data_IF_429210355502
#
_entry.id   IF_429210355502
#
_cell.length_a   1.000
_cell.length_b   1.000
_cell.length_c   1.000
_cell.angle_alpha   90.00
_cell.angle_beta   90.00
_cell.angle_gamma   90.00
#
_symmetry.space_group_name_H-M   'P 1'
#
loop_
_entity.id
_entity.type
_entity.pdbx_description
1 polymer ?
#
# COMPACT_ATOMS: atom_id res chain seq x y z
N UNK A 1 -7.47 16.05 37.63
CA UNK A 1 -6.65 16.15 36.83
C UNK A 1 -7.97 16.18 35.48
N UNK A 2 -7.60 16.36 34.04
CA UNK A 2 -8.74 15.98 33.20
C UNK A 2 -7.77 16.20 31.95
N UNK A 3 -8.39 15.86 30.72
CA UNK A 3 -7.76 15.86 29.02
C UNK A 3 -8.14 17.26 29.32
N UNK A 4 -7.64 18.06 28.23
CA UNK A 4 -7.67 19.36 27.66
C UNK A 4 -7.80 19.04 26.22
N UNK A 5 -6.50 18.41 25.86
CA UNK A 5 -6.82 18.18 24.33
C UNK A 5 -6.28 16.92 24.15
N UNK A 6 -6.68 16.02 23.20
CA UNK A 6 -6.42 14.80 22.74
C UNK A 6 -7.21 14.79 21.32
N UNK A 7 -6.57 15.25 20.02
CA UNK A 7 -7.08 14.94 19.24
C UNK A 7 -7.51 13.87 18.55
N UNK A 8 -7.19 12.66 18.98
CA UNK A 8 -6.80 11.36 18.35
C UNK A 8 -8.34 10.77 19.06
N UNK A 9 -8.43 11.25 20.47
CA UNK A 9 -9.09 10.20 21.29
C UNK A 9 -8.84 9.11 22.35
N UNK A 10 -7.51 8.95 21.95
CA UNK A 10 -6.51 7.88 22.65
C UNK A 10 -6.19 8.02 23.99
N UNK A 11 -6.32 8.84 24.79
CA UNK A 11 -5.46 9.39 26.21
C UNK A 11 -6.98 9.13 26.93
N UNK A 12 -7.31 8.85 28.17
CA UNK A 12 -7.77 9.10 29.40
C UNK A 12 -6.49 9.47 30.48
N UNK A 13 -7.19 10.57 31.09
CA UNK A 13 -6.36 10.69 33.02
C UNK A 13 -7.15 10.28 33.87
N UNK A 14 -7.06 9.42 34.94
CA UNK A 14 -7.41 9.53 36.12
C UNK A 14 -7.59 10.69 37.08
N UNK A 15 -8.87 11.43 37.08
CA UNK A 15 -8.94 12.71 37.84
C UNK A 15 -8.53 13.21 39.01
N UNK A 16 -8.04 11.95 39.84
CA UNK A 16 -7.16 12.03 41.37
C UNK A 16 -6.00 11.74 41.56
N UNK A 17 -5.45 11.06 40.65
CA UNK A 17 -3.69 10.76 40.52
C UNK A 17 -3.28 11.14 39.45
N UNK A 18 -3.89 11.59 38.52
CA UNK A 18 -3.15 11.67 37.43
C UNK A 18 -2.39 10.87 36.50
N UNK A 19 -2.66 9.19 36.55
CA UNK A 19 -2.45 8.52 35.83
C UNK A 19 -3.00 8.74 34.39
N UNK A 20 -1.83 8.48 33.74
CA UNK A 20 -2.34 8.57 31.76
C UNK A 20 -2.68 7.22 31.28
N UNK A 21 -3.65 6.20 30.66
CA UNK A 21 -3.55 5.13 29.89
C UNK A 21 -4.07 5.68 29.13
N UNK A 22 -3.64 4.38 27.87
CA UNK A 22 -4.33 4.53 26.33
C UNK A 22 -5.49 3.96 26.68
N UNK A 23 -7.02 4.67 25.56
CA UNK A 23 -8.24 4.08 25.21
C UNK A 23 -8.71 3.57 24.06
N UNK A 24 -7.27 3.66 23.52
CA UNK A 24 -7.32 2.95 21.78
C UNK A 24 -5.92 2.71 21.78
N UNK A 25 -6.18 1.67 20.50
CA UNK A 25 -4.68 1.43 19.67
C UNK A 25 -3.94 2.91 18.95
N UNK A 26 -2.61 2.95 19.30
CA UNK A 26 -2.01 4.44 18.55
C UNK A 26 -1.82 3.61 17.35
N UNK A 27 -1.68 5.13 16.38
CA UNK A 27 -1.49 4.39 14.94
C UNK A 27 -0.48 5.56 15.06
N UNK A 28 0.76 5.53 14.27
CA UNK A 28 1.59 6.18 14.38
C UNK A 28 1.63 6.79 12.41
N UNK A 29 0.85 6.36 11.80
CA UNK A 29 0.69 6.52 10.54
C UNK A 29 -0.81 7.79 10.53
N UNK A 30 -1.39 7.86 11.65
CA UNK A 30 -2.19 8.59 11.51
C UNK A 30 -2.24 10.10 11.56
N UNK A 31 -3.00 10.73 11.52
CA UNK A 31 -3.04 12.65 10.98
C UNK A 31 -2.76 13.12 11.81
N UNK A 32 -2.50 12.79 13.05
CA UNK A 32 -2.61 13.17 14.21
C UNK A 32 -1.42 13.06 15.05
N UNK A 33 -0.98 12.59 14.25
CA UNK A 33 0.70 12.32 14.48
C UNK A 33 1.74 13.13 13.55
N UNK A 34 2.33 13.46 14.09
CA UNK A 34 3.97 14.76 13.65
C UNK A 34 5.07 14.01 13.67
N UNK A 35 5.82 13.91 12.60
CA UNK A 35 7.27 13.19 13.04
C UNK A 35 7.30 12.02 14.54
N UNK A 36 6.08 11.14 14.36
CA UNK A 36 6.02 9.97 15.00
C UNK A 36 5.66 10.71 16.62
N UNK A 37 5.88 11.64 16.67
CA UNK A 37 5.37 12.82 17.95
C UNK A 37 3.71 12.89 17.95
N UNK A 38 2.85 11.94 19.31
CA UNK A 38 1.03 12.72 19.35
C UNK A 38 1.47 13.12 20.96
N UNK A 39 0.40 14.89 20.36
CA UNK A 39 0.82 15.73 21.61
C UNK A 39 -0.75 15.66 22.23
N UNK A 40 -0.52 15.47 23.42
CA UNK A 40 -1.63 15.62 24.09
C UNK A 40 -1.27 16.71 25.36
N UNK A 41 -2.59 17.71 25.90
CA UNK A 41 -2.67 18.58 26.61
C UNK A 41 -3.52 18.08 28.00
N UNK A 42 -3.02 18.18 29.16
CA UNK A 42 -4.13 17.79 30.35
C UNK A 42 -4.11 19.09 31.22
N UNK A 43 -5.15 19.48 31.98
CA UNK A 43 -5.59 20.28 32.83
C UNK A 43 -5.54 19.85 34.54
N UNK A 44 -4.74 20.59 35.28
CA UNK A 44 -4.99 20.06 36.51
C UNK A 44 -5.57 21.60 37.48
N UNK A 45 -6.52 21.16 38.36
CA UNK A 45 -7.12 22.22 39.20
C UNK A 45 -7.49 21.90 40.25
N UNK A 46 -6.98 22.89 41.71
CA UNK A 46 -6.72 22.43 42.57
C UNK A 46 -8.25 22.74 43.15
N UNK A 47 -8.66 22.62 44.66
CA UNK A 47 -9.40 22.92 45.73
C UNK A 47 -9.32 24.09 46.15
N UNK A 48 -8.72 25.26 45.59
CA UNK A 48 -8.26 26.65 46.26
C UNK A 48 -9.50 27.61 46.08
N UNK A 49 -9.93 28.24 46.72
CA UNK A 49 -10.42 29.47 45.88
C UNK A 49 -10.16 31.07 46.57
N UNK A 50 -9.75 31.53 45.08
CA UNK A 50 -9.71 31.07 43.95
C UNK A 50 -9.41 29.55 43.67
N UNK A 51 -10.00 28.85 42.51
CA UNK A 51 -9.24 27.75 42.16
C UNK A 51 -7.71 28.22 41.22
N UNK A 52 -6.51 27.36 41.44
CA UNK A 52 -5.42 27.67 40.59
C UNK A 52 -5.55 26.31 39.18
N UNK A 53 -4.97 26.72 38.19
CA UNK A 53 -5.22 25.77 37.19
C UNK A 53 -3.36 25.42 36.93
N UNK A 54 -2.94 24.61 36.35
CA UNK A 54 -2.11 24.22 35.71
C UNK A 54 -1.96 23.12 34.47
N UNK A 55 -1.26 23.70 33.24
CA UNK A 55 -1.79 22.92 32.01
C UNK A 55 -0.05 22.17 32.11
N UNK A 56 -0.10 21.02 31.63
CA UNK A 56 0.87 20.07 30.93
C UNK A 56 0.70 19.71 29.50
N UNK A 57 1.93 19.46 28.96
CA UNK A 57 1.72 18.75 27.59
C UNK A 57 2.54 17.72 27.46
N UNK A 58 2.02 16.41 27.34
CA UNK A 58 2.37 15.21 27.32
C UNK A 58 2.64 14.62 25.63
N UNK A 59 4.18 14.52 25.72
CA UNK A 59 4.67 14.01 23.80
C UNK A 59 5.17 12.69 24.44
N UNK A 60 4.20 11.73 23.19
CA UNK A 60 4.22 10.56 23.09
C UNK A 60 5.33 10.19 21.72
N UNK A 61 6.39 9.10 21.96
CA UNK A 61 6.65 9.18 20.86
C UNK A 61 6.17 7.41 20.79
N UNK A 62 5.73 7.51 19.10
CA UNK A 62 4.94 6.12 18.74
C UNK A 62 6.33 5.03 17.73
N UNK A 63 6.22 4.17 18.03
CA UNK A 63 7.23 3.36 17.92
C UNK A 63 6.61 2.66 16.61
N UNK A 64 7.22 2.46 15.45
CA UNK A 64 7.05 1.80 13.96
C UNK A 64 6.55 0.70 13.59
N UNK A 65 5.58 -0.18 13.55
CA UNK A 65 4.79 -1.60 13.63
C UNK A 65 4.84 -2.08 12.21
N UNK A 66 4.80 -2.84 11.60
CA UNK A 66 4.82 -3.34 9.94
C UNK A 66 3.19 -4.00 9.76
N UNK A 67 2.76 -2.60 9.54
CA UNK A 67 0.87 -2.76 9.41
C UNK A 67 0.94 -2.20 7.72
N UNK A 68 1.30 -1.36 7.19
CA UNK A 68 0.87 -1.22 6.27
C UNK A 68 1.82 -2.02 5.01
N UNK A 69 0.94 -2.53 4.03
CA UNK A 69 1.59 -3.11 2.49
C UNK A 69 1.94 -2.16 1.87
N UNK A 70 2.82 -2.30 0.96
CA UNK A 70 3.25 -1.37 -0.02
C UNK A 70 2.60 -1.56 -1.32
N UNK A 71 2.88 -0.52 -1.82
CA UNK A 71 1.66 -0.11 -3.32
C UNK A 71 2.47 0.04 -4.58
N UNK A 72 2.58 -0.05 -5.93
CA UNK A 72 2.84 0.42 -6.93
C UNK A 72 2.89 1.94 -7.05
N UNK A 73 3.42 2.33 -8.11
CA UNK A 73 2.98 4.22 -8.56
C UNK A 73 3.94 4.07 -9.67
N UNK A 74 3.47 4.61 -10.86
CA UNK A 74 2.41 4.50 -11.43
C UNK A 74 1.40 3.44 -11.63
N UNK A 75 0.16 3.61 -11.73
CA UNK A 75 -0.86 2.53 -11.68
C UNK A 75 -1.19 2.64 -13.33
N UNK A 76 -0.87 3.19 -14.42
CA UNK A 76 -1.28 3.34 -15.78
C UNK A 76 0.16 3.66 -16.54
N UNK A 77 0.15 2.63 -17.43
CA UNK A 77 1.25 2.84 -18.34
C UNK A 77 0.49 2.88 -19.86
N UNK A 78 1.15 3.61 -20.70
CA UNK A 78 1.13 3.76 -22.16
C UNK A 78 2.47 3.30 -23.03
N UNK A 79 1.66 2.38 -24.09
CA UNK A 79 3.31 2.37 -25.25
C UNK A 79 3.23 1.97 -26.38
N UNK A 80 3.30 2.22 -27.36
CA UNK A 80 3.06 2.71 -28.40
C UNK A 80 3.14 0.68 -29.11
N UNK A 81 2.38 0.31 -29.40
CA UNK A 81 2.54 -0.78 -30.42
C UNK A 81 3.44 -1.08 -31.52
N UNK A 82 4.45 -0.69 -31.82
CA UNK A 82 5.38 -0.42 -32.63
C UNK A 82 7.17 -0.06 -32.09
N UNK A 83 6.80 0.16 -30.78
CA UNK A 83 7.77 0.19 -29.60
C UNK A 83 8.86 -0.71 -30.04
N UNK A 84 10.26 0.07 -30.62
CA UNK A 84 11.41 -0.85 -30.77
C UNK A 84 12.34 -1.02 -29.26
N UNK A 85 11.87 -0.23 -28.28
CA UNK A 85 12.48 -0.45 -27.08
C UNK A 85 11.29 -1.41 -26.34
N UNK A 86 11.40 -2.38 -25.55
CA UNK A 86 10.54 -2.99 -24.63
C UNK A 86 10.41 -3.01 -23.54
N UNK A 87 11.26 -1.19 -22.93
CA UNK A 87 10.85 -0.83 -21.45
C UNK A 87 9.67 -0.15 -21.31
N UNK A 88 8.81 -0.88 -20.57
CA UNK A 88 7.12 0.02 -20.39
C UNK A 88 7.20 1.06 -19.84
N UNK A 89 7.47 0.82 -18.56
CA UNK A 89 7.26 1.63 -17.12
C UNK A 89 8.56 1.54 -16.33
N UNK A 90 8.85 2.32 -15.48
CA UNK A 90 9.57 2.27 -14.50
C UNK A 90 8.40 2.55 -13.09
N UNK A 91 8.58 1.11 -12.48
CA UNK A 91 7.63 1.07 -11.14
C UNK A 91 8.07 1.90 -9.84
N UNK A 92 8.32 2.47 -8.99
CA UNK A 92 7.82 3.20 -7.81
C UNK A 92 7.08 2.15 -6.81
N UNK A 93 7.72 1.77 -5.58
CA UNK A 93 6.98 1.29 -4.60
C UNK A 93 6.96 2.03 -3.35
N UNK A 94 6.07 2.52 -2.48
CA UNK A 94 5.72 3.43 -1.57
C UNK A 94 4.66 2.49 -0.32
N UNK A 95 5.48 2.79 0.50
CA UNK A 95 4.19 1.59 2.21
C UNK A 95 5.06 3.14 2.93
N UNK A 96 3.18 3.31 3.89
CA UNK A 96 3.47 4.33 4.80
C UNK A 96 4.51 3.80 5.80
N UNK A 97 5.00 3.21 6.21
CA UNK A 97 5.73 2.45 7.34
C UNK A 97 7.26 3.11 7.28
N UNK A 98 7.89 2.77 8.12
CA UNK A 98 9.55 3.05 8.13
C UNK A 98 10.21 2.35 8.34
N UNK A 99 11.52 2.68 8.15
CA UNK A 99 12.61 1.57 7.63
C UNK A 99 12.46 0.93 9.24
N UNK A 100 12.58 -0.45 9.70
CA UNK A 100 13.06 -1.39 8.49
C UNK A 100 11.70 -2.11 7.96
N UNK A 101 10.55 -1.96 8.28
CA UNK A 101 9.33 -2.40 8.07
C UNK A 101 8.50 -2.01 6.35
N UNK A 102 9.97 -0.95 5.60
CA UNK A 102 9.25 -0.23 4.24
C UNK A 102 10.03 -0.80 3.71
N UNK A 103 10.84 -0.20 2.53
CA UNK A 103 11.88 -0.59 1.80
C UNK A 103 13.31 -1.22 2.15
N UNK A 104 14.21 -2.45 1.65
CA UNK A 104 13.75 -3.18 0.12
C UNK A 104 13.00 -3.60 0.32
N UNK A 105 12.19 -3.39 -0.96
CA UNK A 105 10.55 -3.72 -1.82
C UNK A 105 11.18 -5.40 -2.60
N UNK A 106 9.91 -6.22 -2.94
CA UNK A 106 10.46 -7.48 -3.43
C UNK A 106 9.13 -7.31 -5.25
N UNK A 107 9.59 -6.97 -5.77
CA UNK A 107 8.75 -6.85 -6.82
C UNK A 107 8.15 -8.26 -8.14
N UNK A 108 7.11 -8.78 -8.16
CA UNK A 108 6.62 -10.15 -8.83
C UNK A 108 5.52 -9.79 -9.93
N UNK A 109 5.04 -10.50 -11.00
CA UNK A 109 3.83 -10.32 -11.49
C UNK A 109 3.11 -11.76 -11.10
N UNK A 110 2.09 -11.46 -10.67
CA UNK A 110 1.57 -12.74 -9.82
C UNK A 110 0.95 -13.42 -11.25
N UNK A 111 1.12 -14.62 -10.59
CA UNK A 111 0.89 -16.06 -11.99
C UNK A 111 -0.49 -16.18 -12.76
N UNK A 112 -1.33 -15.47 -11.55
CA UNK A 112 -2.98 -16.28 -11.73
C UNK A 112 -3.60 -15.22 -13.15
N UNK A 113 -3.24 -14.65 -13.23
CA UNK A 113 -3.96 -13.60 -14.30
C UNK A 113 -3.29 -13.35 -15.61
N UNK A 114 -2.26 -13.76 -15.59
CA UNK A 114 -0.82 -13.39 -17.57
C UNK A 114 -0.74 -14.87 -17.82
N UNK A 115 -1.19 -14.48 -19.27
CA UNK A 115 -0.50 -15.92 -20.34
C UNK A 115 1.14 -15.70 -19.74
N UNK A 116 1.81 -17.10 -20.06
CA UNK A 116 3.04 -16.87 -19.40
C UNK A 116 4.03 -16.55 -20.30
N UNK A 117 5.16 -15.68 -20.27
CA UNK A 117 6.46 -15.02 -20.47
C UNK A 117 6.09 -13.81 -21.61
N UNK A 118 5.15 -13.02 -21.75
CA UNK A 118 5.15 -11.58 -22.23
C UNK A 118 5.54 -10.42 -21.76
N UNK A 119 5.89 -10.77 -20.51
CA UNK A 119 6.15 -9.59 -18.96
C UNK A 119 7.35 -9.85 -18.41
N UNK A 120 8.18 -8.90 -18.31
CA UNK A 120 9.10 -8.98 -17.19
C UNK A 120 9.20 -8.20 -16.50
N UNK A 121 9.54 -8.25 -14.98
CA UNK A 121 9.67 -7.45 -13.85
C UNK A 121 11.13 -7.38 -13.64
N UNK A 122 12.04 -6.62 -13.39
CA UNK A 122 13.36 -6.33 -12.83
C UNK A 122 13.98 -5.40 -11.98
N UNK A 123 14.01 -5.94 -11.13
CA UNK A 123 14.45 -4.84 -10.26
C UNK A 123 15.93 -3.71 -10.34
N UNK A 124 15.67 -2.61 -10.00
CA UNK A 124 16.57 -0.80 -10.12
C UNK A 124 17.36 -1.20 -9.30
N UNK A 125 16.51 -1.10 -8.33
CA UNK A 125 17.15 -0.32 -6.91
C UNK A 125 16.31 -1.06 -6.03
N UNK A 126 16.58 -0.32 -4.36
CA UNK A 126 15.68 -1.01 -3.43
C UNK A 126 13.89 -0.35 -3.65
N UNK A 127 13.73 0.58 -4.01
CA UNK A 127 12.42 1.21 -4.11
C UNK A 127 11.77 1.63 -5.64
N UNK A 128 12.61 1.12 -6.68
CA UNK A 128 12.52 0.86 -8.12
C UNK A 128 12.48 -0.85 -8.92
N UNK A 129 11.21 -0.54 -9.92
CA UNK A 129 11.44 -1.82 -10.48
C UNK A 129 11.30 -1.54 -12.47
N UNK A 130 11.84 -2.13 -13.31
CA UNK A 130 11.22 -2.07 -14.88
C UNK A 130 10.20 -3.34 -14.88
N UNK A 131 9.40 -2.85 -15.78
CA UNK A 131 8.72 -3.28 -16.57
C UNK A 131 8.64 -3.29 -17.84
N UNK A 132 9.34 -4.79 -18.39
CA UNK A 132 9.32 -4.87 -19.97
C UNK A 132 8.81 -5.53 -20.54
N UNK A 133 8.57 -5.48 -22.14
CA UNK A 133 7.41 -6.90 -22.58
C UNK A 133 9.11 -7.86 -23.40
N UNK A 134 8.81 -9.00 -23.63
CA UNK A 134 9.64 -9.84 -24.13
C UNK A 134 9.52 -10.22 -25.78
N UNK A 135 7.94 -9.09 -25.93
CA UNK A 135 7.42 -9.17 -27.40
C UNK A 135 6.32 -8.30 -27.80
N UNK A 136 6.29 -7.45 -29.06
CA UNK A 136 5.40 -6.37 -29.19
C UNK A 136 3.60 -7.38 -29.29
N UNK A 137 3.04 -6.34 -28.75
CA UNK A 137 1.67 -6.78 -28.22
C UNK A 137 0.86 -5.50 -29.21
N UNK A 138 -0.42 -6.40 -29.21
CA UNK A 138 -1.63 -5.68 -29.96
C UNK A 138 -1.98 -4.17 -29.21
N UNK A 139 -2.78 -3.66 -29.85
CA UNK A 139 -2.98 -2.29 -29.10
C UNK A 139 -4.67 -3.11 -28.40
N UNK A 140 -4.59 -2.96 -26.89
CA UNK A 140 -5.58 -3.32 -26.32
C UNK A 140 -4.76 -2.64 -24.70
N UNK A 141 -5.87 -2.50 -23.62
CA UNK A 141 -5.61 -2.62 -22.62
C UNK A 141 -5.21 -3.71 -21.65
N UNK A 142 -3.77 -4.45 -20.95
CA UNK A 142 -3.88 -5.04 -20.41
C UNK A 142 -3.99 -4.81 -19.02
N UNK A 143 -3.95 -6.06 -18.07
CA UNK A 143 -3.93 -5.60 -16.98
C UNK A 143 -3.16 -6.51 -16.46
N UNK A 144 -1.54 -6.03 -15.74
CA UNK A 144 -0.99 -7.02 -15.14
C UNK A 144 -0.73 -6.78 -13.23
N UNK A 145 -1.04 -7.70 -12.49
CA UNK A 145 -1.09 -7.65 -11.47
C UNK A 145 -0.01 -7.81 -11.02
N UNK A 146 0.68 -6.42 -10.56
CA UNK A 146 2.34 -6.58 -9.90
C UNK A 146 1.90 -6.72 -8.35
N UNK A 147 2.38 -7.74 -8.04
CA UNK A 147 2.98 -7.77 -6.29
C UNK A 147 4.38 -7.21 -5.52
N UNK A 148 3.81 -6.55 -4.55
CA UNK A 148 4.99 -6.07 -3.85
C UNK A 148 5.07 -6.40 -2.46
N UNK A 149 6.15 -6.71 -2.09
CA UNK A 149 6.58 -7.40 -0.90
C UNK A 149 7.49 -5.90 0.27
N UNK A 150 7.05 -5.73 1.15
CA UNK A 150 8.13 -5.15 2.13
C UNK A 150 9.13 -6.16 2.91
N UNK A 151 10.28 -5.16 3.35
CA UNK A 151 10.77 -5.93 4.29
C UNK A 151 10.67 -6.59 5.69
N UNK A 152 9.55 -5.94 5.91
CA UNK A 152 9.32 -5.63 7.93
C UNK A 152 8.76 -7.17 7.92
N UNK A 153 9.04 -7.53 9.34
CA UNK A 153 8.76 -8.82 9.92
C UNK A 153 7.26 -8.95 10.86
N UNK A 154 6.36 -9.98 10.81
CA UNK A 154 6.65 -10.88 9.24
C UNK A 154 6.00 -9.72 7.93
N UNK A 155 6.33 -10.14 7.22
CA UNK A 155 6.46 -9.18 5.55
C UNK A 155 5.17 -9.19 5.38
N UNK A 156 4.80 -7.83 4.63
CA UNK A 156 3.67 -7.67 4.49
C UNK A 156 3.41 -7.40 2.32
N UNK A 157 2.35 -8.02 2.31
CA UNK A 157 2.22 -7.66 1.07
C UNK A 157 0.89 -7.22 -0.05
N UNK A 158 1.32 -6.90 -1.29
CA UNK A 158 -0.04 -6.29 -1.88
C UNK A 158 -0.21 -6.32 -3.12
N UNK A 159 -1.36 -6.27 -3.56
CA UNK A 159 -0.90 -6.46 -5.33
C UNK A 159 -1.80 -5.68 -5.77
N UNK A 160 -1.38 -5.09 -6.78
CA UNK A 160 -1.54 -3.69 -7.51
C UNK A 160 -1.68 -3.77 -9.21
N UNK A 161 -2.55 -3.51 -9.89
CA UNK A 161 -2.78 -3.70 -11.26
C UNK A 161 -2.34 -2.47 -11.86
N UNK A 162 -1.13 -2.65 -12.27
CA UNK A 162 -0.70 -2.06 -13.82
C UNK A 162 -1.77 -2.36 -14.36
N UNK A 163 -2.40 -1.14 -14.75
CA UNK A 163 -2.90 -0.85 -16.71
C UNK A 163 -1.92 -0.23 -17.53
N UNK A 164 -1.68 -1.54 -18.29
CA UNK A 164 -0.59 -1.21 -19.29
C UNK A 164 -1.89 -0.89 -20.92
N UNK A 165 -1.66 0.62 -21.33
CA UNK A 165 -2.55 0.60 -22.75
C UNK A 165 -1.60 0.52 -23.75
N UNK A 166 -1.53 -0.19 -24.57
CA UNK A 166 -0.73 -0.44 -25.99
C UNK A 166 -1.36 0.23 -27.26
N UNK A 167 -0.67 1.59 -27.22
CA UNK A 167 -1.36 2.33 -28.37
C UNK A 167 -1.14 1.94 -29.89
N UNK A 168 -1.74 2.57 -30.92
CA UNK A 168 -1.31 2.76 -32.34
C UNK A 168 -0.47 4.08 -32.43
N UNK A 169 0.68 3.99 -32.88
CA UNK A 169 1.51 5.45 -32.57
C UNK A 169 2.13 5.41 -34.29
N UNK A 170 1.46 6.59 -34.81
CA UNK A 170 1.35 6.20 -36.12
C UNK A 170 1.92 7.98 -36.53
N UNK A 171 2.77 8.31 -37.26
CA UNK A 171 2.90 10.11 -37.45
C UNK A 171 3.05 10.87 -36.28
N UNK A 172 3.84 10.27 -35.52
CA UNK A 172 3.08 11.29 -34.31
C UNK A 172 1.84 11.83 -33.66
N UNK A 173 0.72 10.80 -34.18
CA UNK A 173 -0.68 10.52 -33.63
C UNK A 173 -0.57 9.46 -32.66
N UNK A 174 -0.77 9.24 -31.64
CA UNK A 174 -0.83 8.28 -30.70
C UNK A 174 -2.75 7.91 -30.56
N UNK A 175 -3.12 7.14 -30.61
CA UNK A 175 -4.23 6.90 -30.96
C UNK A 175 -4.59 5.15 -29.83
N UNK A 176 -5.08 5.54 -28.52
CA UNK A 176 -4.91 4.36 -27.11
C UNK A 176 -6.27 4.37 -27.37
N UNK A 177 -7.31 4.60 -28.05
CA UNK A 177 -9.02 4.11 -27.80
C UNK A 177 -9.09 2.72 -28.79
N UNK A 178 -8.89 1.33 -27.40
CA UNK A 178 -8.71 0.05 -27.29
C UNK A 178 -10.31 -0.38 -27.50
N UNK A 179 -10.61 -1.01 -28.43
CA UNK A 179 -11.95 -1.75 -28.36
C UNK A 179 -11.83 -2.81 -27.66
N UNK A 180 -12.96 -2.77 -25.92
CA UNK A 180 -13.34 -3.59 -25.57
C UNK A 180 -12.04 -4.42 -24.60
N UNK A 181 -11.97 -4.55 -23.59
CA UNK A 181 -11.32 -5.46 -22.45
C UNK A 181 -11.01 -6.73 -23.15
N UNK A 182 -10.19 -7.23 -23.14
CA UNK A 182 -10.62 -9.08 -23.43
C UNK A 182 -10.34 -9.48 -22.11
N UNK A 183 -11.64 -9.65 -21.42
CA UNK A 183 -11.93 -10.14 -20.69
C UNK A 183 -11.49 -12.10 -21.08
N UNK A 184 -10.34 -12.47 -20.26
CA UNK A 184 -10.47 -13.89 -20.25
C UNK A 184 -11.75 -14.94 -19.31
N UNK A 185 -12.61 -14.82 -19.81
CA UNK A 185 -13.82 -15.23 -18.85
C UNK A 185 -13.51 -17.00 -18.30
N UNK A 186 -13.08 -16.59 -16.82
CA UNK A 186 -13.19 -17.75 -15.91
C UNK A 186 -14.71 -18.32 -15.99
N UNK A 187 -14.89 -19.12 -17.00
CA UNK A 187 -16.67 -20.00 -16.69
C UNK A 187 -16.39 -21.54 -17.84
N UNK A 188 -15.24 -21.96 -17.38
CA UNK A 188 -15.05 -23.38 -17.25
C UNK A 188 -14.44 -24.13 -16.32
N UNK A 189 -14.52 -24.29 -14.98
CA UNK A 189 -13.94 -25.28 -13.51
C UNK A 189 -14.76 -25.10 -12.75
N UNK A 190 -15.95 -25.72 -13.03
CA UNK A 190 -16.82 -26.29 -12.20
C UNK A 190 -17.85 -27.65 -12.68
N UNK A 191 -16.79 -28.80 -12.54
CA UNK A 191 -17.35 -30.15 -12.67
C UNK A 191 -16.07 -31.16 -12.06
N UNK A 192 -15.96 -31.35 -11.21
CA UNK A 192 -15.60 -32.47 -10.67
C UNK A 192 -14.86 -32.27 -9.29
N UNK A 193 -16.05 -32.48 -8.18
CA UNK A 193 -15.69 -32.77 -7.05
C UNK A 193 -16.89 -33.87 -6.53
N UNK A 194 -17.04 -35.45 -7.13
CA UNK A 194 -17.47 -35.95 -6.42
C UNK A 194 -16.85 -37.56 -6.99
N UNK A 195 -16.01 -38.06 -6.64
CA UNK A 195 -15.71 -39.01 -6.42
C UNK A 195 -13.64 -39.61 -5.75
N UNK A 196 -14.21 -39.31 -4.33
CA UNK A 196 -13.08 -41.06 -3.33
C UNK A 196 -13.78 -40.54 -2.36
N UNK A 197 -14.74 -41.43 -1.93
CA UNK A 197 -14.87 -42.17 -0.82
C UNK A 197 -15.13 -44.18 -0.46
N UNK A 198 -14.35 -44.39 -1.44
CA UNK A 198 -14.26 -45.89 -1.28
C UNK A 198 -12.93 -47.00 -1.08
N UNK A 199 -12.73 -47.11 -0.62
CA UNK A 199 -11.59 -48.63 -0.12
C UNK A 199 -10.66 -47.77 0.29
N UNK A 200 -9.80 -48.48 1.24
CA UNK A 200 -9.52 -49.37 2.37
C UNK A 200 -9.59 -49.01 3.60
#
# INVERSE_FOLDING_TARGET
YSVYKDPAGWLNINPINGTVDTTAVLDRESPFVHNSVYTALFLAIDSGNPPATGTGTLLITLEDVNDNAPFIYPTVAEVCDDAKNLSVVILGASDKDLHPNTDPFKFEIHKQAVPDKVWKVSKINNTHALVSLLQNLNKANYHLPIMVTDSGKPPMTNITDLRVQVCSCKNSKVDCNAAGALHFSVTSVLLMSLFSLACL
#
